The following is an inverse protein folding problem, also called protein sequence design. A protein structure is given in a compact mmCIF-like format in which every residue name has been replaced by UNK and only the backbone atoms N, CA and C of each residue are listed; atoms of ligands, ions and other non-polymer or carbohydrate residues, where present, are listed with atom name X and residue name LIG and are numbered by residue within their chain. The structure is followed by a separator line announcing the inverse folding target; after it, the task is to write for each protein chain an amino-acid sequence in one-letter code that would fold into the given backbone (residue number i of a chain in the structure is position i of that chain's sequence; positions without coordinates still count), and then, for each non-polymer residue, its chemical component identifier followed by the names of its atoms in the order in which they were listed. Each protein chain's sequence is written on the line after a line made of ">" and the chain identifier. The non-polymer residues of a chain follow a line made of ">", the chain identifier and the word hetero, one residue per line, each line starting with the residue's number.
data_IF_450890987044
#
_entry.id   IF_450890987044
#
_cell.length_a   1.000
_cell.length_b   1.000
_cell.length_c   1.000
_cell.angle_alpha   90.00
_cell.angle_beta   90.00
_cell.angle_gamma   90.00
#
_symmetry.space_group_name_H-M   'P 1'
#
loop_
_entity.id
_entity.type
_entity.pdbx_description
1 polymer ?
#
# COMPACT_ATOMS: atom_id res chain seq x y z
N UNK A 1 -17.18 -10.12 65.85
CA UNK A 1 -17.86 -9.69 64.72
C UNK A 1 -16.33 -9.10 63.86
N UNK A 2 -15.98 -9.87 62.79
CA UNK A 2 -14.52 -9.85 62.11
C UNK A 2 -15.71 -9.48 60.53
N UNK A 3 -14.88 -8.51 59.36
CA UNK A 3 -15.30 -8.08 58.61
C UNK A 3 -14.67 -9.10 57.85
N UNK A 4 -16.01 -9.47 56.66
CA UNK A 4 -15.81 -10.48 55.46
C UNK A 4 -15.37 -9.25 54.60
N UNK A 5 -14.18 -9.58 53.65
CA UNK A 5 -14.17 -8.53 52.74
C UNK A 5 -14.92 -8.96 51.65
N UNK A 6 -14.91 -8.15 50.45
CA UNK A 6 -15.83 -8.95 49.73
C UNK A 6 -15.06 -9.82 48.78
N UNK A 7 -15.53 -10.71 47.94
CA UNK A 7 -14.88 -11.67 46.95
C UNK A 7 -14.71 -10.96 45.80
N UNK A 8 -13.68 -10.95 45.62
CA UNK A 8 -13.53 -10.06 43.79
C UNK A 8 -13.55 -11.16 42.81
N UNK A 9 -14.88 -10.35 42.08
CA UNK A 9 -15.67 -11.58 41.36
C UNK A 9 -14.44 -10.78 40.01
N UNK A 10 -13.45 -11.61 39.58
CA UNK A 10 -12.10 -11.71 38.26
C UNK A 10 -12.93 -12.55 37.45
N UNK A 11 -14.11 -12.15 36.96
CA UNK A 11 -14.95 -12.80 36.20
C UNK A 11 -14.56 -12.45 35.01
N UNK A 12 -13.84 -13.21 33.73
CA UNK A 12 -13.96 -13.21 32.34
C UNK A 12 -12.69 -12.49 31.74
N UNK A 13 -11.69 -12.98 31.59
CA UNK A 13 -10.50 -13.23 30.80
C UNK A 13 -9.99 -14.20 30.61
N UNK A 14 -10.03 -15.12 31.47
CA UNK A 14 -9.51 -16.59 31.47
C UNK A 14 -9.43 -17.82 30.25
N UNK A 15 -7.85 -17.32 29.05
CA UNK A 15 -7.90 -18.41 28.39
C UNK A 15 -8.28 -18.68 27.12
N UNK A 16 -9.01 -17.74 26.71
CA UNK A 16 -9.40 -17.79 25.05
C UNK A 16 -8.40 -19.00 24.06
N UNK A 17 -9.12 -19.65 23.30
CA UNK A 17 -7.93 -20.12 22.98
C UNK A 17 -7.49 -20.08 21.90
N UNK A 18 -6.41 -20.32 20.91
CA UNK A 18 -6.04 -19.44 19.91
C UNK A 18 -6.90 -19.64 18.79
N UNK A 19 -7.98 -20.81 18.90
CA UNK A 19 -9.04 -21.19 17.44
C UNK A 19 -10.02 -20.54 18.14
N UNK A 20 -10.46 -19.76 19.67
CA UNK A 20 -11.67 -19.18 19.36
C UNK A 20 -11.33 -17.67 19.66
N UNK A 21 -9.99 -17.16 19.52
CA UNK A 21 -9.83 -16.15 19.50
C UNK A 21 -9.80 -15.88 17.89
N UNK A 22 -9.12 -17.17 16.74
CA UNK A 22 -9.37 -16.70 15.24
C UNK A 22 -11.00 -16.76 15.19
N UNK A 23 -11.32 -17.50 15.40
CA UNK A 23 -12.60 -17.36 15.11
C UNK A 23 -13.67 -16.18 15.40
N UNK A 24 -13.52 -15.38 16.46
CA UNK A 24 -14.24 -14.13 17.33
C UNK A 24 -13.38 -12.75 16.16
N UNK A 25 -12.19 -12.94 16.06
CA UNK A 25 -11.52 -11.87 15.13
C UNK A 25 -11.98 -11.87 13.58
N UNK A 26 -12.14 -12.97 12.96
CA UNK A 26 -12.70 -13.00 11.83
C UNK A 26 -14.24 -12.65 11.83
N UNK A 27 -14.98 -13.05 12.97
CA UNK A 27 -16.74 -12.82 12.70
C UNK A 27 -16.15 -10.96 13.37
N UNK A 28 -15.79 -10.66 13.98
CA UNK A 28 -15.23 -8.98 14.17
C UNK A 28 -15.19 -8.24 12.73
N UNK A 29 -14.05 -9.29 11.89
CA UNK A 29 -13.67 -8.07 10.39
C UNK A 29 -14.99 -8.34 10.10
N UNK A 30 -15.61 -9.69 9.76
CA UNK A 30 -16.56 -9.90 9.16
C UNK A 30 -18.02 -8.92 9.27
N UNK A 31 -17.95 -8.53 10.66
CA UNK A 31 -19.47 -7.69 10.79
C UNK A 31 -19.20 -6.52 10.40
N UNK A 32 -17.92 -5.85 10.51
CA UNK A 32 -17.49 -4.67 10.12
C UNK A 32 -17.57 -4.29 8.27
N UNK A 33 -17.11 -5.09 7.70
CA UNK A 33 -17.44 -5.40 5.76
C UNK A 33 -18.25 -4.55 5.55
N UNK A 34 -18.25 -3.81 4.68
CA UNK A 34 -19.03 -3.29 3.88
C UNK A 34 -18.58 -3.42 2.29
N UNK A 35 -19.67 -3.41 1.39
CA UNK A 35 -19.48 -3.45 -0.06
C UNK A 35 -18.84 -2.18 -1.14
N UNK A 36 -18.76 -1.23 -0.77
CA UNK A 36 -18.73 0.16 -0.67
C UNK A 36 -17.83 0.88 0.12
N UNK A 37 -17.40 0.32 1.09
CA UNK A 37 -16.51 0.88 2.41
C UNK A 37 -15.16 1.70 1.44
N UNK A 38 -15.32 2.86 1.91
CA UNK A 38 -13.60 3.96 1.89
C UNK A 38 -12.62 3.56 2.53
N UNK A 39 -12.50 2.52 2.82
CA UNK A 39 -11.60 2.31 4.13
C UNK A 39 -10.73 0.83 3.59
N UNK A 40 -9.70 0.55 3.99
CA UNK A 40 -9.01 -0.97 3.61
C UNK A 40 -7.87 -0.92 4.72
N UNK A 41 -7.61 -2.74 4.52
CA UNK A 41 -6.31 -2.59 5.85
C UNK A 41 -5.10 -3.57 4.78
N UNK A 42 -4.33 -2.70 4.71
CA UNK A 42 -3.43 -3.16 4.47
C UNK A 42 -1.71 -3.30 5.02
N UNK A 43 -1.56 -4.26 4.40
CA UNK A 43 0.72 -4.39 4.71
C UNK A 43 0.95 -3.51 4.26
N UNK A 44 1.64 -2.47 5.35
CA UNK A 44 2.49 -0.87 5.15
C UNK A 44 3.28 -1.33 4.02
N UNK A 45 4.24 -2.04 3.66
CA UNK A 45 5.23 -2.27 3.01
C UNK A 45 5.08 -2.75 1.75
N UNK A 46 4.17 -3.83 1.67
CA UNK A 46 3.82 -4.51 0.22
C UNK A 46 2.46 -4.36 -0.44
N UNK A 47 1.53 -3.78 0.67
CA UNK A 47 0.30 -3.80 0.52
C UNK A 47 -0.87 -4.36 -0.13
N UNK A 48 -0.10 -5.76 0.41
CA UNK A 48 -0.93 -6.63 0.45
C UNK A 48 -2.28 -6.94 1.63
N UNK A 49 -3.50 -7.65 1.00
CA UNK A 49 -4.21 -7.72 1.82
C UNK A 49 -4.54 -9.13 2.41
N UNK A 50 -3.71 -9.65 3.65
CA UNK A 50 -4.03 -10.83 4.30
C UNK A 50 -5.10 -11.27 4.82
N UNK A 51 -5.53 -12.80 4.79
CA UNK A 51 -6.42 -12.77 5.89
C UNK A 51 -6.04 -12.03 7.46
N UNK A 52 -7.37 -12.05 7.81
CA UNK A 52 -9.04 -11.71 7.80
C UNK A 52 -9.09 -10.95 6.76
N UNK A 53 -8.40 -9.77 6.21
CA UNK A 53 -8.88 -8.41 5.67
C UNK A 53 -8.79 -8.69 4.38
N UNK A 54 -9.10 -9.91 3.72
CA UNK A 54 -8.72 -10.09 2.18
C UNK A 54 -10.07 -10.01 1.56
N UNK A 55 -10.10 -8.51 0.18
CA UNK A 55 -11.55 -8.10 -0.19
C UNK A 55 -12.14 -7.26 1.29
N UNK A 56 -11.53 -7.16 2.07
CA UNK A 56 -12.27 -6.13 3.06
C UNK A 56 -12.42 -4.84 2.86
N UNK A 57 -13.60 -3.95 2.83
CA UNK A 57 -13.69 -2.58 2.91
C UNK A 57 -14.32 -2.03 3.96
N UNK A 58 -14.06 -1.02 4.33
CA UNK A 58 -15.01 -0.42 5.76
C UNK A 58 -15.72 0.77 5.22
N UNK A 59 -16.77 0.85 6.07
CA UNK A 59 -17.66 2.58 6.16
C UNK A 59 -16.53 3.54 6.59
N UNK A 60 -15.64 3.27 7.21
CA UNK A 60 -15.42 4.62 8.52
C UNK A 60 -14.36 4.16 8.76
N UNK A 61 -13.23 5.21 9.00
CA UNK A 61 -11.75 4.90 9.48
C UNK A 61 -11.80 3.87 11.01
N UNK A 62 -12.88 4.49 11.78
CA UNK A 62 -12.94 3.62 12.76
C UNK A 62 -13.34 2.31 12.74
N UNK A 63 -13.92 2.01 11.87
CA UNK A 63 -14.49 0.72 11.34
C UNK A 63 -13.29 -0.54 10.85
N UNK A 64 -12.19 0.63 10.27
CA UNK A 64 -11.24 0.01 9.68
C UNK A 64 -10.31 -0.33 10.77
N UNK A 65 -10.23 0.59 12.20
CA UNK A 65 -9.09 0.47 12.67
C UNK A 65 -10.13 -0.79 14.15
N UNK A 66 -10.79 -0.80 14.20
CA UNK A 66 -11.46 -1.99 14.69
C UNK A 66 -10.92 -3.28 14.00
N UNK A 67 -11.26 -3.28 12.66
CA UNK A 67 -10.74 -4.20 12.00
C UNK A 67 -9.21 -4.74 11.69
N UNK A 68 -8.82 -3.69 11.87
CA UNK A 68 -7.23 -3.63 11.75
C UNK A 68 -6.90 -4.43 13.52
N UNK A 69 -7.25 -3.76 14.36
CA UNK A 69 -7.06 -4.65 15.57
C UNK A 69 -7.25 -6.32 15.91
N UNK A 70 -9.14 -6.71 15.32
CA UNK A 70 -8.92 -7.95 15.13
C UNK A 70 -8.31 -8.80 14.31
N UNK A 71 -7.35 -8.34 13.25
CA UNK A 71 -6.68 -9.25 12.17
C UNK A 71 -5.35 -9.12 12.99
N UNK A 72 -5.19 -8.34 13.61
CA UNK A 72 -3.55 -8.44 14.57
C UNK A 72 -3.68 -9.48 15.23
N UNK A 73 -4.94 -9.79 16.09
CA UNK A 73 -5.35 -10.58 16.99
C UNK A 73 -5.23 -12.10 16.38
N UNK A 74 -6.21 -11.86 15.19
CA UNK A 74 -6.14 -13.52 14.53
C UNK A 74 -4.60 -14.07 14.25
N UNK A 75 -3.93 -12.91 13.33
CA UNK A 75 -2.32 -13.10 12.92
C UNK A 75 -1.36 -13.99 14.31
N UNK A 76 -1.88 -12.77 15.40
CA UNK A 76 -1.13 -13.71 16.41
C UNK A 76 -1.34 -14.61 17.08
N UNK A 77 -2.52 -15.06 17.15
CA UNK A 77 -3.38 -16.17 17.14
C UNK A 77 -2.96 -17.77 16.55
N UNK A 78 -2.91 -17.07 15.21
CA UNK A 78 -2.79 -18.07 13.79
C UNK A 78 -0.96 -18.55 14.28
N UNK A 79 -0.43 -17.47 14.54
CA UNK A 79 1.27 -17.70 14.79
C UNK A 79 1.47 -18.90 16.09
N UNK A 80 0.56 -18.49 16.85
CA UNK A 80 0.87 -19.60 18.29
C UNK A 80 0.29 -21.11 17.70
N UNK A 81 -0.08 -21.58 16.19
CA UNK A 81 -0.37 -22.74 15.62
C UNK A 81 0.60 -23.19 14.30
N UNK A 82 1.38 -21.93 13.41
CA UNK A 82 2.29 -21.75 12.75
C UNK A 82 3.07 -21.05 12.89
N UNK A 83 4.13 -20.94 13.70
CA UNK A 83 4.90 -20.39 13.71
C UNK A 83 5.76 -19.84 12.77
N UNK A 84 5.80 -20.09 10.96
CA UNK A 84 6.51 -19.63 9.80
C UNK A 84 5.07 -18.76 9.11
N UNK A 85 4.43 -18.50 9.76
CA UNK A 85 3.70 -17.35 9.30
C UNK A 85 3.97 -16.24 9.12
N UNK A 86 4.08 -15.26 7.90
CA UNK A 86 5.25 -13.92 7.65
C UNK A 86 4.31 -13.04 8.83
N UNK A 87 5.43 -12.02 9.19
CA UNK A 87 4.77 -10.94 10.09
C UNK A 87 4.28 -10.00 9.07
N UNK A 88 2.90 -9.00 9.16
CA UNK A 88 2.97 -8.03 8.37
C UNK A 88 2.07 -6.78 9.42
N UNK A 89 2.87 -5.77 9.04
CA UNK A 89 2.68 -4.31 9.48
C UNK A 89 1.46 -4.19 8.95
N UNK A 90 0.41 -4.05 9.66
CA UNK A 90 -1.24 -3.60 8.90
C UNK A 90 -1.83 -2.21 9.04
N UNK A 91 -1.77 -1.82 8.57
CA UNK A 91 -2.51 -0.27 8.56
C UNK A 91 -3.70 0.15 7.67
N UNK A 92 -4.43 1.08 8.12
CA UNK A 92 -5.39 1.65 7.77
C UNK A 92 -5.49 2.92 6.66
N UNK A 93 -6.06 2.10 5.30
CA UNK A 93 -5.57 3.61 4.94
C UNK A 93 -7.54 3.91 3.85
N UNK A 94 -7.24 4.75 3.45
CA UNK A 94 -8.63 5.13 2.60
C UNK A 94 -8.32 4.65 0.83
N UNK A 95 -9.05 3.94 0.60
CA UNK A 95 -9.33 3.49 -0.55
C UNK A 95 -8.52 4.98 -1.59
N UNK A 96 -7.41 5.02 -1.89
CA UNK A 96 -7.47 6.54 -2.84
C UNK A 96 -7.78 5.51 -4.32
N UNK A 97 -9.15 5.84 -5.02
CA UNK A 97 -9.91 5.75 -5.85
C UNK A 97 -9.56 6.96 -7.11
N UNK A 98 -9.05 7.60 -6.45
CA UNK A 98 -8.01 8.48 -6.96
C UNK A 98 -6.69 7.75 -7.90
N UNK A 99 -7.60 7.46 -9.48
CA UNK A 99 -6.65 7.16 -10.52
C UNK A 99 -5.44 8.34 -10.75
N UNK A 100 -4.14 7.64 -10.52
CA UNK A 100 -3.08 8.60 -10.65
C UNK A 100 -3.27 9.02 -12.45
N UNK A 101 -3.72 10.49 -12.90
CA UNK A 101 -3.22 10.64 -13.90
C UNK A 101 -2.12 11.58 -14.43
N UNK A 102 -2.62 10.57 -16.37
CA UNK A 102 -1.13 10.55 -16.73
C UNK A 102 -1.04 11.50 -17.68
N UNK A 103 -0.46 12.49 -18.07
CA UNK A 103 -1.06 13.22 -19.30
C UNK A 103 0.75 13.44 -19.67
N UNK A 104 0.69 12.72 -21.10
CA UNK A 104 1.89 13.60 -21.92
C UNK A 104 1.43 14.08 -22.53
N UNK A 105 2.61 15.08 -23.20
CA UNK A 105 2.55 16.47 -23.87
C UNK A 105 3.57 16.27 -24.97
N UNK A 106 3.15 15.96 -26.65
CA UNK A 106 4.20 16.32 -27.06
C UNK A 106 4.67 17.67 -28.13
N UNK A 107 5.59 18.11 -27.92
CA UNK A 107 5.54 19.81 -28.99
C UNK A 107 6.77 19.30 -29.72
N UNK A 108 6.46 19.70 -31.18
CA UNK A 108 7.08 19.52 -32.23
C UNK A 108 8.37 21.12 -31.99
N UNK A 109 9.05 20.98 -31.71
CA UNK A 109 10.14 22.13 -31.44
C UNK A 109 10.81 22.62 -33.09
N UNK A 110 10.80 23.99 -33.71
CA UNK A 110 11.15 24.16 -34.76
C UNK A 110 12.75 24.15 -35.31
N UNK A 111 13.77 23.34 -34.04
CA UNK A 111 14.74 22.88 -34.57
C UNK A 111 14.59 21.55 -34.84
N UNK A 112 15.67 21.31 -36.45
CA UNK A 112 15.56 20.08 -36.17
C UNK A 112 17.34 19.42 -35.99
N UNK A 113 17.41 18.16 -35.85
CA UNK A 113 18.39 17.56 -35.33
C UNK A 113 19.45 17.20 -36.36
N UNK A 114 20.65 17.11 -36.02
CA UNK A 114 21.28 16.98 -37.70
C UNK A 114 21.39 15.40 -38.48
N UNK A 115 20.45 14.77 -37.85
CA UNK A 115 19.80 13.62 -39.07
C UNK A 115 18.36 14.33 -40.05
N UNK A 116 18.51 15.72 -39.61
CA UNK A 116 16.95 15.84 -40.95
C UNK A 116 15.77 16.23 -39.90
N UNK A 117 15.55 15.24 -38.92
CA UNK A 117 14.17 15.13 -38.29
C UNK A 117 14.00 16.30 -37.75
N UNK A 118 12.42 16.26 -36.64
CA UNK A 118 11.91 17.46 -36.08
C UNK A 118 12.68 17.24 -34.48
N UNK A 119 13.14 17.87 -34.21
CA UNK A 119 13.13 18.04 -32.41
C UNK A 119 11.72 17.92 -31.70
N UNK A 120 11.76 17.14 -31.20
CA UNK A 120 10.24 16.86 -30.25
C UNK A 120 10.47 17.06 -28.71
N UNK A 121 9.80 17.85 -28.17
CA UNK A 121 9.68 18.01 -26.49
C UNK A 121 8.59 17.09 -25.98
N UNK A 122 9.19 16.03 -25.48
CA UNK A 122 7.97 15.58 -24.70
C UNK A 122 8.13 15.60 -22.95
N UNK A 123 6.73 16.13 -22.72
CA UNK A 123 6.37 16.20 -21.37
C UNK A 123 5.59 14.98 -20.74
N UNK A 124 6.09 14.12 -19.70
CA UNK A 124 4.86 13.48 -19.01
C UNK A 124 4.41 13.97 -18.02
N UNK A 125 3.40 14.33 -17.33
CA UNK A 125 2.80 14.99 -15.86
C UNK A 125 2.00 14.00 -15.00
N UNK A 126 2.91 13.30 -13.94
CA UNK A 126 1.68 12.81 -12.74
C UNK A 126 0.95 13.64 -12.27
N UNK A 127 -0.70 13.32 -11.66
CA UNK A 127 -1.08 14.31 -10.93
C UNK A 127 -1.91 13.49 -9.82
N UNK A 128 -2.50 13.45 -8.89
CA UNK A 128 -3.41 13.06 -7.96
C UNK A 128 -4.38 13.65 -8.01
N UNK A 129 -5.64 13.72 -7.58
CA UNK A 129 -6.87 13.79 -7.71
C UNK A 129 -7.22 14.24 -6.79
N UNK A 130 -5.84 16.09 -6.94
CA UNK A 130 -6.06 16.89 -5.66
C UNK A 130 -5.32 18.35 -6.42
N UNK A 131 -5.45 18.45 -7.66
CA UNK A 131 -4.98 19.18 -8.82
C UNK A 131 -3.23 19.85 -8.00
N UNK A 132 -2.90 19.36 -7.58
CA UNK A 132 -1.21 19.76 -7.29
C UNK A 132 -0.44 18.66 -8.45
N UNK A 133 0.68 18.65 -9.28
CA UNK A 133 1.11 18.49 -9.73
C UNK A 133 2.34 17.21 -9.22
N UNK A 134 2.62 16.06 -9.21
CA UNK A 134 3.20 15.50 -8.24
C UNK A 134 4.90 15.40 -9.08
N UNK A 135 4.52 15.16 -10.38
CA UNK A 135 6.05 14.67 -11.43
C UNK A 135 5.86 15.33 -12.31
N UNK A 136 6.79 16.30 -12.85
CA UNK A 136 7.05 16.61 -14.22
C UNK A 136 8.02 15.79 -14.67
N UNK A 137 8.55 14.98 -15.77
CA UNK A 137 9.26 14.86 -16.58
C UNK A 137 9.44 15.02 -17.96
N UNK A 138 10.21 15.96 -18.22
CA UNK A 138 10.75 16.60 -19.55
C UNK A 138 11.83 16.12 -20.60
N UNK A 139 11.64 15.29 -21.27
CA UNK A 139 12.79 14.88 -21.94
C UNK A 139 13.67 13.64 -21.18
N UNK A 140 12.90 13.14 -20.24
CA UNK A 140 13.60 12.28 -19.51
C UNK A 140 14.03 10.57 -19.89
N UNK A 141 15.50 10.19 -19.52
CA UNK A 141 15.80 8.81 -19.66
C UNK A 141 14.49 7.88 -19.50
N UNK A 142 13.75 7.20 -19.93
CA UNK A 142 13.09 6.03 -20.06
C UNK A 142 13.70 4.79 -19.38
N UNK A 143 13.37 4.55 -17.64
CA UNK A 143 14.14 3.39 -17.56
C UNK A 143 13.07 2.77 -16.85
N UNK A 144 13.07 1.01 -17.31
CA UNK A 144 12.72 -0.13 -16.91
C UNK A 144 12.56 -0.23 -15.49
N UNK A 145 11.35 -0.25 -14.58
CA UNK A 145 11.23 -0.87 -13.04
C UNK A 145 11.50 -2.44 -13.52
N UNK A 146 12.16 -3.26 -13.13
CA UNK A 146 11.67 -4.45 -12.88
C UNK A 146 10.76 -5.14 -12.10
N UNK A 147 9.95 -4.53 -11.20
CA UNK A 147 9.20 -4.49 -10.22
C UNK A 147 9.55 -4.10 -8.98
N UNK A 148 8.25 -3.92 -7.95
CA UNK A 148 8.99 -3.42 -6.01
C UNK A 148 9.76 -4.16 -5.83
N UNK A 149 10.40 -5.18 -5.75
CA UNK A 149 11.42 -6.32 -5.09
C UNK A 149 12.66 -6.37 -5.80
N UNK A 150 12.42 -5.93 -6.77
CA UNK A 150 14.24 -6.00 -7.67
C UNK A 150 14.90 -4.30 -7.85
N UNK A 151 15.60 -4.40 -6.60
CA UNK A 151 17.06 -3.22 -6.83
C UNK A 151 17.59 -3.46 -8.42
N UNK A 152 17.31 -2.00 -8.96
CA UNK A 152 17.94 -2.06 -10.40
C UNK A 152 19.18 -1.71 -10.05
N UNK A 153 20.45 -1.90 -10.70
CA UNK A 153 21.55 -2.37 -10.17
C UNK A 153 21.95 -0.63 -10.72
N UNK A 154 22.47 0.33 -9.27
CA UNK A 154 22.91 1.73 -9.96
C UNK A 154 23.62 1.86 -11.23
N UNK A 155 24.76 1.22 -11.49
CA UNK A 155 25.53 0.97 -12.66
C UNK A 155 25.15 0.93 -13.93
N UNK A 156 23.98 -0.32 -13.77
CA UNK A 156 22.91 -0.25 -15.18
C UNK A 156 22.01 1.11 -15.42
N UNK A 157 21.26 1.46 -14.27
CA UNK A 157 20.63 2.78 -14.11
C UNK A 157 21.92 4.24 -14.93
N UNK A 158 22.76 4.25 -14.14
CA UNK A 158 23.82 5.15 -14.56
C UNK A 158 24.02 5.26 -15.87
N UNK A 159 24.57 3.79 -16.95
CA UNK A 159 24.48 3.33 -18.01
C UNK A 159 23.56 4.34 -18.87
N UNK A 160 22.32 3.50 -18.58
CA UNK A 160 21.40 3.78 -19.63
C UNK A 160 21.08 5.73 -19.70
N UNK A 161 21.35 6.21 -18.10
CA UNK A 161 21.08 7.28 -18.06
C UNK A 161 22.06 8.30 -18.98
N UNK A 162 23.66 7.79 -18.84
CA UNK A 162 24.75 8.60 -19.39
C UNK A 162 24.26 8.00 -21.49
N UNK A 163 23.85 6.83 -21.88
CA UNK A 163 23.49 6.05 -22.77
C UNK A 163 22.45 7.44 -23.73
N UNK A 164 21.72 7.83 -23.05
CA UNK A 164 20.56 8.69 -23.64
C UNK A 164 20.75 10.04 -23.28
N UNK A 165 21.21 10.31 -22.30
CA UNK A 165 21.95 11.79 -22.32
C UNK A 165 22.82 12.12 -23.40
N UNK A 166 23.81 11.39 -23.57
CA UNK A 166 24.82 11.56 -25.05
C UNK A 166 24.12 11.74 -25.99
N UNK A 167 23.13 10.77 -26.53
CA UNK A 167 22.26 10.81 -27.93
C UNK A 167 21.66 12.35 -27.84
N UNK A 168 21.69 13.07 -26.92
CA UNK A 168 21.50 14.31 -27.36
C UNK A 168 22.50 15.72 -27.01
N UNK A 169 24.18 15.21 -27.02
CA UNK A 169 24.85 16.21 -27.35
C UNK A 169 25.70 16.10 -28.33
N UNK A 170 24.68 15.49 -29.46
CA UNK A 170 25.56 15.50 -31.03
C UNK A 170 24.52 16.02 -32.17
#
# INVERSE_FOLDING_TARGET
>A
MSPVTPETTSGTDESATPVETIRSARDTVASLRRTDGGFVVSCRESGIRPEPVTDARFDSHGDAQQACAAARRYRDAMRTLDPSLSRYDLVVSPIDETALEVASVREQTDRRRANGLPASRRTVTLAGSGSDEWLRVENGPVVHFTGPDSLLDDEVIARQLRSKLDENRG
#
